data_IF_993015801621
#
_entry.id   IF_993015801621
#
_cell.length_a   1.000
_cell.length_b   1.000
_cell.length_c   1.000
_cell.angle_alpha   90.00
_cell.angle_beta   90.00
_cell.angle_gamma   90.00
#
_symmetry.space_group_name_H-M   'P 1'
#
loop_
_entity.id
_entity.type
_entity.pdbx_description
1 polymer ?
#
# COMPACT_ATOMS: atom_id res chain seq x y z
N UNK A 1 -20.06 2.39 40.92
CA UNK A 1 -18.37 3.66 40.14
C UNK A 1 -17.66 2.02 39.37
N UNK A 2 -18.87 1.71 38.31
CA UNK A 2 -17.92 0.47 37.22
C UNK A 2 -18.44 1.16 35.79
N UNK A 3 -19.07 2.21 35.68
CA UNK A 3 -19.13 2.67 34.26
C UNK A 3 -17.92 3.85 33.51
N UNK A 4 -17.30 4.09 34.69
CA UNK A 4 -16.00 5.31 34.29
C UNK A 4 -14.80 4.66 33.17
N UNK A 5 -14.97 3.38 33.82
CA UNK A 5 -13.72 2.71 33.71
C UNK A 5 -14.17 1.89 32.06
N UNK A 6 -15.15 1.12 31.97
CA UNK A 6 -15.51 1.11 30.27
C UNK A 6 -15.73 2.10 29.67
N UNK A 7 -15.89 3.54 29.68
CA UNK A 7 -16.32 4.15 28.90
C UNK A 7 -14.25 5.08 28.38
N UNK A 8 -13.24 5.20 29.80
CA UNK A 8 -12.02 5.15 29.47
C UNK A 8 -11.43 4.10 28.66
N UNK A 9 -11.53 2.92 28.88
CA UNK A 9 -10.70 1.69 27.67
C UNK A 9 -11.50 1.77 26.28
N UNK A 10 -13.16 2.43 26.24
CA UNK A 10 -13.78 2.24 24.68
C UNK A 10 -12.69 3.96 23.94
N UNK A 11 -12.67 4.86 24.89
CA UNK A 11 -11.89 6.01 24.22
C UNK A 11 -10.51 5.74 23.93
N UNK A 12 -9.39 5.00 24.91
CA UNK A 12 -8.48 4.28 24.38
C UNK A 12 -8.30 3.57 23.05
N UNK A 13 -9.30 2.65 22.85
CA UNK A 13 -9.05 1.64 21.45
C UNK A 13 -9.71 2.59 20.87
N UNK A 14 -10.72 3.50 20.95
CA UNK A 14 -10.88 4.38 19.70
C UNK A 14 -9.49 5.64 19.10
N UNK A 15 -8.92 5.81 20.70
CA UNK A 15 -7.46 6.43 20.22
C UNK A 15 -6.60 5.52 19.33
N UNK A 16 -6.31 4.31 19.76
CA UNK A 16 -5.27 3.39 18.97
C UNK A 16 -6.26 3.13 17.74
N UNK A 17 -7.12 3.16 17.53
CA UNK A 17 -7.84 2.41 16.03
C UNK A 17 -7.60 3.55 15.02
N UNK A 18 -8.12 4.99 15.25
CA UNK A 18 -7.45 6.36 15.36
C UNK A 18 -5.79 5.98 14.72
N UNK A 19 -4.94 5.63 15.44
CA UNK A 19 -3.36 6.40 14.99
C UNK A 19 -3.25 4.99 14.33
N UNK A 20 -3.63 3.83 14.17
CA UNK A 20 -3.43 2.74 13.33
C UNK A 20 -3.80 2.97 11.58
N UNK A 21 -5.02 3.75 12.03
CA UNK A 21 -5.86 4.21 10.59
C UNK A 21 -5.13 5.46 10.03
N UNK A 22 -4.14 6.44 10.70
CA UNK A 22 -3.11 7.19 10.40
C UNK A 22 -2.04 6.56 9.60
N UNK A 23 -1.28 5.62 10.55
CA UNK A 23 -0.65 4.68 10.05
C UNK A 23 -0.82 4.17 8.25
N UNK A 24 -1.74 3.38 8.77
CA UNK A 24 -2.16 1.79 7.34
C UNK A 24 -2.18 3.47 5.96
N UNK A 25 -3.57 4.14 6.13
CA UNK A 25 -3.78 5.30 5.13
C UNK A 25 -2.42 5.52 4.80
N UNK A 26 -1.12 6.42 5.58
CA UNK A 26 0.23 6.86 5.19
C UNK A 26 0.79 5.84 4.11
N UNK A 27 0.91 4.75 4.63
CA UNK A 27 1.82 3.46 3.90
C UNK A 27 0.67 3.39 2.53
N UNK A 28 -0.75 3.37 2.75
CA UNK A 28 -1.43 3.10 1.41
C UNK A 28 -1.20 4.13 0.50
N UNK A 29 -1.33 5.56 0.73
CA UNK A 29 -1.11 6.52 0.04
C UNK A 29 0.80 6.67 -0.68
N UNK A 30 1.04 6.31 0.03
CA UNK A 30 2.84 5.84 -0.47
C UNK A 30 3.17 4.86 -1.54
N UNK A 31 2.18 4.01 -0.97
CA UNK A 31 2.54 2.88 -2.00
C UNK A 31 1.86 3.02 -3.25
N UNK A 32 0.16 3.97 -3.49
CA UNK A 32 -0.52 4.33 -4.56
C UNK A 32 0.66 5.39 -5.20
N UNK A 33 1.23 6.24 -4.60
CA UNK A 33 1.62 7.48 -5.35
C UNK A 33 3.17 6.66 -6.21
N UNK A 34 3.57 5.64 -5.21
CA UNK A 34 5.11 4.92 -6.20
C UNK A 34 4.14 3.92 -7.72
N UNK A 35 3.00 3.45 -7.07
CA UNK A 35 2.46 2.89 -8.29
C UNK A 35 2.16 3.50 -9.33
N UNK A 36 1.69 5.37 -9.33
CA UNK A 36 1.17 5.89 -10.81
C UNK A 36 2.61 6.33 -10.47
N UNK A 37 3.35 6.86 -10.15
CA UNK A 37 4.98 6.80 -10.87
C UNK A 37 5.24 6.13 -11.53
N UNK A 38 5.84 4.49 -11.22
CA UNK A 38 6.07 3.64 -11.73
C UNK A 38 5.63 3.16 -13.05
N UNK A 39 3.74 3.22 -13.07
CA UNK A 39 2.69 3.01 -14.18
C UNK A 39 3.34 4.23 -15.30
N UNK A 40 3.57 5.36 -14.82
CA UNK A 40 3.63 6.76 -15.63
C UNK A 40 5.01 6.31 -16.36
N UNK A 41 6.05 6.38 -15.13
CA UNK A 41 7.86 5.83 -16.15
C UNK A 41 7.36 4.31 -17.05
N UNK A 42 6.27 3.57 -17.01
CA UNK A 42 6.20 2.30 -17.79
C UNK A 42 5.55 2.51 -19.03
N UNK A 43 4.71 3.97 -18.97
CA UNK A 43 3.98 4.72 -19.89
C UNK A 43 2.40 4.02 -19.98
N UNK A 44 1.88 3.65 -19.09
CA UNK A 44 0.98 3.02 -18.87
C UNK A 44 0.10 4.40 -18.43
N UNK A 45 -1.00 4.71 -19.27
CA UNK A 45 -2.16 5.57 -18.63
C UNK A 45 -3.65 4.78 -17.89
N UNK A 46 -4.11 6.12 -17.19
CA UNK A 46 -5.36 5.26 -16.65
C UNK A 46 -6.78 4.96 -17.41
N UNK A 47 -6.39 5.33 -18.72
CA UNK A 47 -7.43 4.96 -19.53
C UNK A 47 -6.88 3.54 -20.70
N UNK A 48 -5.70 2.90 -20.16
CA UNK A 48 -5.32 1.40 -20.41
C UNK A 48 -6.44 0.76 -19.14
N UNK A 49 -7.03 0.49 -18.42
CA UNK A 49 -7.67 0.15 -17.16
C UNK A 49 -9.24 -0.57 -18.22
N UNK A 50 -9.10 -1.82 -18.21
CA UNK A 50 -9.73 -2.49 -18.53
C UNK A 50 -11.04 -3.62 -17.43
N UNK A 51 -12.00 -3.43 -17.81
CA UNK A 51 -12.93 -4.17 -16.57
C UNK A 51 -12.39 -5.85 -16.23
N UNK A 52 -12.20 -6.60 -17.52
CA UNK A 52 -11.50 -7.57 -18.05
C UNK A 52 -9.99 -7.32 -18.10
N UNK A 53 -9.15 -7.01 -17.66
CA UNK A 53 -7.64 -7.08 -18.36
C UNK A 53 -6.73 -8.06 -18.88
N UNK A 54 -7.03 -7.99 -20.48
CA UNK A 54 -6.17 -9.63 -20.81
C UNK A 54 -4.63 -9.42 -21.12
N UNK A 55 -4.03 -8.21 -20.34
CA UNK A 55 -1.99 -7.95 -20.47
C UNK A 55 -1.82 -7.76 -19.41
N UNK A 56 -0.63 -7.18 -19.27
CA UNK A 56 -0.06 -6.97 -17.77
C UNK A 56 -0.32 -5.09 -17.60
N UNK A 57 -0.07 -4.65 -18.47
CA UNK A 57 -0.21 -3.04 -19.21
C UNK A 57 -2.20 -2.73 -18.36
N UNK A 58 -3.21 -3.62 -18.92
CA UNK A 58 -4.49 -3.05 -18.64
C UNK A 58 -4.71 -4.06 -17.09
N UNK A 59 -3.63 -4.97 -16.71
CA UNK A 59 -3.84 -5.31 -14.81
C UNK A 59 -3.47 -4.43 -14.26
N UNK A 60 -2.07 -3.60 -14.64
CA UNK A 60 -1.58 -2.26 -13.28
C UNK A 60 -2.67 -1.51 -14.04
N UNK A 61 -3.21 -0.77 -14.74
CA UNK A 61 -4.25 0.07 -14.71
C UNK A 61 -5.14 -0.37 -14.17
N UNK A 62 -5.50 -1.17 -14.24
CA UNK A 62 -7.02 -1.18 -13.35
C UNK A 62 -7.28 -1.83 -11.87
N UNK A 63 -5.89 -2.38 -11.57
CA UNK A 63 -4.94 -2.60 -10.32
C UNK A 63 -5.12 -0.81 -9.46
N UNK A 64 -4.24 -0.19 -10.24
CA UNK A 64 -4.61 1.52 -10.02
C UNK A 64 -5.62 1.46 -9.77
N UNK A 65 -6.58 1.29 -10.56
CA UNK A 65 -8.18 2.46 -10.50
C UNK A 65 -8.50 1.65 -9.11
N UNK A 66 -8.63 0.73 -9.16
CA UNK A 66 -8.79 -0.25 -7.62
C UNK A 66 -8.68 0.37 -6.69
N UNK A 67 -7.27 0.36 -6.32
CA UNK A 67 -6.53 0.89 -5.58
C UNK A 67 -6.64 2.64 -4.91
N UNK A 68 -6.93 3.25 -6.04
CA UNK A 68 -7.79 4.63 -6.04
C UNK A 68 -8.74 4.29 -5.17
N UNK A 69 -9.90 3.82 -5.54
CA UNK A 69 -11.42 3.85 -4.99
C UNK A 69 -11.37 3.17 -3.84
N UNK A 70 -10.61 2.55 -3.60
CA UNK A 70 -9.97 1.91 -1.77
C UNK A 70 -9.63 3.01 -1.13
N UNK A 71 -9.09 3.80 -1.43
CA UNK A 71 -8.57 4.98 -0.90
C UNK A 71 -9.05 6.09 -0.44
N UNK A 72 -10.31 6.16 -1.37
CA UNK A 72 -11.39 6.98 -1.49
C UNK A 72 -12.74 6.35 -0.30
N UNK A 73 -12.55 5.09 -0.65
CA UNK A 73 -13.53 4.36 0.18
C UNK A 73 -12.78 4.56 1.86
N UNK A 74 -11.49 3.80 1.74
CA UNK A 74 -11.13 3.88 3.45
C UNK A 74 -11.33 5.64 4.02
N UNK A 75 -11.26 7.10 3.19
CA UNK A 75 -11.13 8.02 3.81
C UNK A 75 -12.30 8.49 4.23
N UNK A 76 -14.06 7.84 3.21
CA UNK A 76 -15.28 7.86 3.96
C UNK A 76 -15.81 6.74 5.30
N UNK A 77 -14.81 6.01 5.82
CA UNK A 77 -15.27 4.89 6.65
C UNK A 77 -14.63 5.37 7.90
N UNK A 78 -15.38 4.63 9.08
CA UNK A 78 -14.96 4.37 10.38
C UNK A 78 -13.63 3.60 10.12
N UNK A 79 -12.79 4.17 11.02
CA UNK A 79 -11.69 3.50 11.73
C UNK A 79 -11.63 2.16 11.90
N UNK A 80 -11.11 0.95 11.06
CA UNK A 80 -11.09 -0.33 11.09
C UNK A 80 -9.66 -1.38 11.17
N UNK A 81 -8.96 -1.39 11.73
CA UNK A 81 -7.15 -1.58 11.49
C UNK A 81 -7.79 -2.57 10.90
N UNK A 82 -7.85 -3.90 10.35
CA UNK A 82 -8.17 -5.04 9.85
C UNK A 82 -8.43 -4.45 8.45
N UNK A 83 -9.29 -3.41 7.95
CA UNK A 83 -9.78 -3.14 6.87
C UNK A 83 -8.79 -2.00 5.96
N UNK A 84 -8.25 -1.51 7.15
CA UNK A 84 -7.19 -0.76 6.64
C UNK A 84 -5.80 -1.08 6.72
N UNK A 85 -5.46 -1.80 7.08
CA UNK A 85 -4.23 -2.23 6.72
C UNK A 85 -4.60 -3.57 5.08
N UNK A 86 -5.77 -4.13 5.13
CA UNK A 86 -6.01 -4.64 3.82
C UNK A 86 -5.96 -3.40 2.51
N UNK A 87 -6.32 -2.52 2.89
CA UNK A 87 -6.30 -1.64 1.71
C UNK A 87 -4.42 -0.91 1.60
N UNK A 88 -4.20 -0.88 2.75
CA UNK A 88 -2.15 -0.42 2.79
C UNK A 88 -2.12 -1.81 1.91
N UNK A 89 -1.79 -3.03 1.97
CA UNK A 89 -1.95 -4.50 1.47
C UNK A 89 -1.95 -4.26 -0.33
N UNK A 90 -3.50 -4.07 -0.57
CA UNK A 90 -3.95 -3.87 -1.77
C UNK A 90 -2.83 -2.99 -2.83
N UNK A 91 -2.54 -2.09 -1.69
CA UNK A 91 -1.80 -0.69 -3.18
C UNK A 91 -0.35 -1.17 -3.19
N UNK A 92 -0.20 -1.47 -1.73
CA UNK A 92 1.86 -2.44 -2.02
C UNK A 92 1.77 -3.29 -3.22
N UNK A 93 0.84 -3.94 -3.16
CA UNK A 93 0.92 -5.00 -4.26
C UNK A 93 0.43 -4.50 -5.72
N UNK A 94 -0.17 -3.68 -5.71
CA UNK A 94 -0.62 -2.83 -7.16
C UNK A 94 0.67 -2.31 -7.44
N UNK A 95 1.63 -1.50 -6.32
CA UNK A 95 2.78 -0.68 -6.29
C UNK A 95 4.10 -1.87 -7.12
N UNK A 96 3.92 -2.90 -6.47
CA UNK A 96 5.14 -4.48 -6.79
C UNK A 96 4.78 -4.62 -8.72
N UNK A 97 3.18 -4.55 -8.80
CA UNK A 97 2.65 -5.16 -10.58
C UNK A 97 3.30 -3.59 -11.45
N UNK A 98 2.89 -2.46 -10.88
CA UNK A 98 3.16 -1.33 -11.23
C UNK A 98 5.22 -1.62 -12.31
N UNK A 99 5.45 -1.80 -10.48
CA UNK A 99 7.21 -1.77 -10.84
C UNK A 99 7.82 -2.81 -11.77
N UNK A 100 7.03 -3.75 -11.35
CA UNK A 100 6.87 -5.09 -12.96
C UNK A 100 7.03 -4.71 -14.28
N UNK A 101 6.83 -3.48 -14.58
CA UNK A 101 6.76 -3.18 -15.85
C UNK A 101 7.89 -2.18 -15.91
N UNK A 102 7.77 -1.29 -15.05
CA UNK A 102 8.83 -0.39 -14.71
C UNK A 102 9.84 -0.97 -15.18
N UNK A 103 10.39 -1.67 -14.21
CA UNK A 103 11.72 -2.80 -14.49
C UNK A 103 11.79 -3.55 -15.55
N UNK A 104 10.97 -4.30 -16.21
CA UNK A 104 11.09 -4.63 -17.63
C UNK A 104 11.09 -3.47 -18.89
N UNK A 105 10.49 -2.43 -18.68
CA UNK A 105 10.70 -1.39 -20.09
C UNK A 105 12.48 -0.39 -19.74
N UNK A 106 13.22 -0.81 -18.03
CA UNK A 106 14.43 -0.18 -17.83
C UNK A 106 15.38 -0.92 -18.37
N UNK A 107 15.38 -2.34 -18.14
CA UNK A 107 15.99 -3.75 -17.88
C UNK A 107 18.02 -3.51 -17.43
N UNK A 108 17.76 -2.36 -16.44
CA UNK A 108 18.60 -2.39 -15.88
C UNK A 108 19.02 -2.82 -14.21
N UNK A 109 19.89 -2.68 -13.61
CA UNK A 109 20.21 -3.41 -12.35
C UNK A 109 19.20 -2.15 -11.07
N UNK A 110 19.53 -0.80 -11.83
CA UNK A 110 18.22 -0.21 -10.45
C UNK A 110 16.75 -0.60 -10.56
N UNK A 111 16.29 -0.72 -11.88
CA UNK A 111 14.91 -1.46 -11.87
C UNK A 111 14.83 -2.57 -11.10
N UNK A 112 15.34 -3.80 -10.87
CA UNK A 112 15.36 -4.92 -10.63
C UNK A 112 15.38 -4.85 -9.42
N UNK A 113 16.26 -3.86 -8.50
CA UNK A 113 16.48 -3.57 -6.98
C UNK A 113 15.26 -2.36 -6.54
N UNK A 114 14.70 -1.49 -7.30
CA UNK A 114 13.21 -1.06 -7.01
C UNK A 114 12.33 -2.40 -7.02
N UNK A 115 12.21 -3.21 -8.07
CA UNK A 115 11.19 -4.05 -8.17
C UNK A 115 11.53 -5.09 -6.80
N UNK A 116 12.55 -5.33 -6.22
CA UNK A 116 13.19 -6.17 -5.33
C UNK A 116 12.28 -5.92 -3.22
N UNK A 117 12.68 -4.51 -3.27
CA UNK A 117 11.96 -3.82 -2.80
C UNK A 117 10.51 -3.25 -2.87
N UNK A 118 9.86 -3.28 -3.80
CA UNK A 118 8.52 -3.40 -3.98
C UNK A 118 7.90 -4.56 -3.69
N UNK A 119 8.36 -5.87 -3.91
CA UNK A 119 7.97 -7.14 -3.38
C UNK A 119 8.12 -7.27 -1.80
N UNK A 120 9.34 -7.21 -1.50
CA UNK A 120 9.47 -6.98 0.05
C UNK A 120 8.32 -6.09 0.71
N UNK A 121 8.24 -4.56 0.46
CA UNK A 121 7.24 -4.04 0.78
C UNK A 121 5.55 -4.96 0.99
N UNK A 122 5.13 -5.38 -0.14
CA UNK A 122 3.88 -5.84 -0.48
C UNK A 122 4.30 -6.91 0.32
N UNK A 123 5.22 -7.83 0.61
CA UNK A 123 4.99 -9.16 1.38
C UNK A 123 4.89 -8.69 2.96
N UNK A 124 5.37 -7.35 3.48
CA UNK A 124 5.53 -7.14 4.93
C UNK A 124 4.05 -6.51 5.14
N UNK A 125 3.71 -5.92 4.12
CA UNK A 125 2.21 -5.31 4.44
C UNK A 125 0.95 -6.23 4.43
N UNK A 126 1.42 -7.42 3.74
CA UNK A 126 0.57 -8.84 3.57
C UNK A 126 0.37 -9.36 4.99
N UNK A 127 1.78 -9.69 5.85
CA UNK A 127 2.26 -9.80 6.91
C UNK A 127 0.99 -9.36 8.00
N UNK A 128 1.55 -8.10 8.13
CA UNK A 128 0.68 -6.59 8.74
C UNK A 128 -0.65 -7.05 8.64
N UNK A 129 -1.35 -6.95 7.75
CA UNK A 129 -2.74 -7.32 7.23
C UNK A 129 -3.70 -8.80 7.63
N UNK A 130 -2.48 -9.52 7.82
CA UNK A 130 -2.85 -11.35 7.89
C UNK A 130 -2.60 -11.18 9.54
N UNK A 131 -2.68 -12.43 9.43
CA UNK A 131 -2.92 -13.45 10.76
C UNK A 131 -3.59 -13.22 11.57
N UNK A 132 -3.72 -13.49 13.24
CA UNK A 132 -4.32 -13.21 14.06
C UNK A 132 -4.62 -11.68 14.64
N UNK A 133 -3.72 -10.91 14.44
CA UNK A 133 -3.40 -9.53 14.78
C UNK A 133 -4.14 -8.20 13.75
N UNK A 134 -4.32 -9.13 12.77
CA UNK A 134 -5.40 -8.08 11.69
C UNK A 134 -5.20 -6.30 11.64
N UNK A 135 -3.95 -6.31 11.73
CA UNK A 135 -3.44 -4.69 11.11
C UNK A 135 -2.87 -4.20 12.93
N UNK A 136 -2.86 -5.00 13.92
CA UNK A 136 -2.48 -4.27 15.15
C UNK A 136 -1.60 -4.33 15.70
N UNK A 137 -0.64 -5.72 15.59
CA UNK A 137 0.92 -6.23 15.61
C UNK A 137 1.67 -4.86 15.30
N UNK A 138 2.50 -4.15 16.47
CA UNK A 138 3.43 -3.39 16.53
C UNK A 138 4.67 -3.60 15.32
N UNK A 139 5.08 -4.54 15.59
CA UNK A 139 6.34 -5.01 15.08
C UNK A 139 6.41 -5.50 13.29
N UNK A 140 4.57 -5.83 13.33
CA UNK A 140 4.58 -6.06 11.64
C UNK A 140 4.43 -4.98 11.10
N UNK A 141 3.61 -3.86 11.77
CA UNK A 141 3.40 -2.47 11.45
C UNK A 141 4.96 -1.81 10.91
N UNK A 142 5.58 -1.67 11.90
CA UNK A 142 6.69 -1.21 12.13
C UNK A 142 7.59 -1.78 10.70
N UNK A 143 7.62 -2.94 10.46
CA UNK A 143 8.57 -3.58 9.48
C UNK A 143 8.25 -3.93 8.20
N UNK A 144 6.80 -3.01 7.75
CA UNK A 144 6.06 -2.99 6.59
C UNK A 144 6.34 -1.48 6.69
N UNK A 145 6.45 -0.34 7.72
CA UNK A 145 6.73 0.97 7.73
C UNK A 145 7.92 0.99 6.39
N UNK A 146 8.71 0.38 7.49
CA UNK A 146 10.41 0.37 6.51
C UNK A 146 10.77 -0.42 5.69
N UNK A 147 10.01 -1.09 5.17
CA UNK A 147 9.92 -1.83 3.53
C UNK A 147 9.28 -0.82 2.74
N UNK A 148 7.94 -0.01 3.33
CA UNK A 148 7.76 0.68 1.89
C UNK A 148 8.83 1.85 2.10
N UNK A 149 9.37 2.47 3.13
CA UNK A 149 10.44 3.50 3.26
C UNK A 149 11.62 2.99 2.15
N UNK A 150 11.98 1.56 2.13
CA UNK A 150 13.09 1.12 1.03
C UNK A 150 12.61 1.56 -0.17
N UNK A 151 11.11 1.04 0.20
CA UNK A 151 11.19 0.99 -1.80
C UNK A 151 10.80 2.07 -2.31
N UNK A 152 10.31 2.98 -1.55
CA UNK A 152 10.36 4.42 -1.80
C UNK A 152 11.66 5.08 -2.36
N UNK A 153 12.83 4.45 -1.55
CA UNK A 153 14.02 4.85 -1.87
C UNK A 153 14.58 4.62 -2.56
N UNK A 154 14.60 3.26 -3.25
CA UNK A 154 15.21 2.18 -4.84
C UNK A 154 14.17 2.72 -5.47
N UNK A 155 12.76 3.05 -5.96
CA UNK A 155 12.37 3.74 -7.09
C UNK A 155 12.43 5.27 -7.51
N UNK A 156 13.45 5.96 -6.34
CA UNK A 156 13.86 7.71 -6.37
C UNK A 156 15.12 7.40 -7.34
N UNK A 157 16.19 6.18 -6.53
CA UNK A 157 16.96 6.22 -7.07
C UNK A 157 17.38 5.28 -8.78
N UNK A 158 15.69 4.68 -8.98
CA UNK A 158 15.78 4.38 -10.40
C UNK A 158 15.49 5.56 -10.94
N UNK A 159 15.22 6.46 -10.48
CA UNK A 159 14.53 7.84 -11.48
C UNK A 159 13.19 8.12 -12.04
N UNK A 160 12.62 6.88 -11.26
CA UNK A 160 10.87 6.79 -11.39
C UNK A 160 10.22 7.99 -10.37
N UNK A 161 10.51 8.35 -9.18
CA UNK A 161 9.61 8.96 -8.55
C UNK A 161 10.85 10.37 -8.52
N UNK A 162 10.20 11.44 -8.44
CA UNK A 162 10.99 13.07 -8.67
C UNK A 162 10.22 13.63 -7.19
#
# INVERSE_FOLDING_TARGET
MSVSGREAAAAAADTRAQELRRAHGARAHSAYDRAVAACRHAGVGRDAAEIVPKDAVGRAANALRLSAQSLDALAASVPDPAADARCARNAAATAALATQLAAARDGGPAGATALRAALAASRAAAAAAGGTAQGRDAALNDDAEETERQAVTTARDAGWLG
#
